data_IF_766151185279
#
_entry.id   IF_766151185279
#
_cell.length_a   1.000
_cell.length_b   1.000
_cell.length_c   1.000
_cell.angle_alpha   90.00
_cell.angle_beta   90.00
_cell.angle_gamma   90.00
#
_symmetry.space_group_name_H-M   'P 1'
#
loop_
_entity.id
_entity.type
_entity.pdbx_description
1 polymer ?
#
# COMPACT_ATOMS: atom_id res chain seq x y z
N UNK A 1 -12.39 76.00 -7.48
CA UNK A 1 -13.19 74.52 -8.06
C UNK A 1 -11.87 74.02 -8.07
N UNK A 2 -11.52 72.78 -7.24
CA UNK A 2 -10.64 71.81 -7.02
C UNK A 2 -11.03 70.70 -8.00
N UNK A 3 -10.50 69.92 -8.89
CA UNK A 3 -10.96 68.69 -9.58
C UNK A 3 -10.09 67.96 -8.54
N UNK A 4 -11.17 66.80 -8.53
CA UNK A 4 -11.33 65.71 -7.46
C UNK A 4 -10.55 64.43 -7.84
N UNK A 5 -9.78 64.06 -7.59
CA UNK A 5 -9.13 62.80 -7.80
C UNK A 5 -9.84 61.62 -7.85
N UNK A 6 -9.71 60.81 -9.03
CA UNK A 6 -10.45 59.24 -8.99
C UNK A 6 -9.40 58.15 -8.12
N UNK A 7 -10.70 57.46 -6.93
CA UNK A 7 -9.95 56.55 -6.21
C UNK A 7 -9.87 55.60 -6.83
N UNK A 8 -8.79 54.75 -7.02
CA UNK A 8 -8.41 53.62 -7.45
C UNK A 8 -8.77 52.68 -6.61
N UNK A 9 -9.50 51.80 -6.09
CA UNK A 9 -10.21 50.69 -5.58
C UNK A 9 -9.15 49.34 -5.45
N UNK A 10 -8.59 49.49 -4.59
CA UNK A 10 -6.92 48.22 -4.42
C UNK A 10 -7.99 47.10 -4.75
N UNK A 11 -7.47 46.40 -5.80
CA UNK A 11 -8.49 45.50 -6.17
C UNK A 11 -7.02 44.34 -5.48
N UNK A 12 -7.58 43.44 -4.03
CA UNK A 12 -6.36 42.36 -3.63
C UNK A 12 -6.56 41.08 -4.24
N UNK A 13 -5.22 41.37 -5.44
CA UNK A 13 -4.87 39.61 -5.80
C UNK A 13 -4.56 39.12 -4.55
N UNK A 14 -5.18 37.81 -4.45
CA UNK A 14 -4.65 36.68 -3.49
C UNK A 14 -3.69 35.96 -4.42
N UNK A 15 -2.77 35.79 -4.52
CA UNK A 15 -1.98 34.96 -4.55
C UNK A 15 -2.32 33.32 -4.28
N UNK A 16 -2.71 32.37 -5.43
CA UNK A 16 -2.60 31.28 -4.44
C UNK A 16 -1.99 30.59 -4.09
N UNK A 17 -2.02 30.31 -2.41
CA UNK A 17 -1.29 29.58 -1.82
C UNK A 17 -1.22 27.90 -2.41
N UNK A 18 0.40 27.62 -2.39
CA UNK A 18 0.62 26.28 -3.04
C UNK A 18 0.51 25.50 -1.38
N UNK A 19 -1.00 25.05 -1.40
CA UNK A 19 -0.80 24.38 -0.35
C UNK A 19 -0.39 22.79 -0.62
N UNK A 20 0.73 22.91 0.02
CA UNK A 20 1.80 21.33 -0.60
C UNK A 20 1.32 19.90 0.60
N UNK A 21 0.80 19.47 -0.79
CA UNK A 21 0.14 17.93 -0.21
C UNK A 21 1.16 17.49 -0.33
N UNK A 22 1.09 16.56 1.05
CA UNK A 22 2.01 15.71 1.83
C UNK A 22 1.86 14.17 0.87
N UNK A 23 2.40 13.88 0.57
CA UNK A 23 2.19 12.49 -0.38
C UNK A 23 1.92 11.26 0.99
N UNK A 24 0.78 10.31 0.41
CA UNK A 24 0.31 9.50 1.08
C UNK A 24 1.35 8.81 2.01
N UNK A 25 1.51 8.14 3.64
CA UNK A 25 2.45 7.41 3.98
C UNK A 25 2.24 5.90 3.26
N UNK A 26 3.59 5.10 2.71
CA UNK A 26 3.28 4.03 2.57
C UNK A 26 3.59 2.99 3.21
N UNK A 27 3.19 2.29 3.18
CA UNK A 27 2.96 0.43 3.55
C UNK A 27 3.33 -0.19 3.24
N UNK A 28 4.46 -1.34 3.87
CA UNK A 28 5.00 -2.88 3.45
C UNK A 28 3.72 -3.82 3.74
N UNK A 29 3.05 -4.47 2.69
CA UNK A 29 2.62 -5.47 3.11
C UNK A 29 3.32 -7.02 2.69
N UNK A 30 3.33 -7.52 4.06
CA UNK A 30 3.92 -8.81 4.19
C UNK A 30 3.46 -10.42 4.36
N UNK A 31 3.88 -11.31 3.59
CA UNK A 31 3.35 -12.76 4.75
C UNK A 31 4.21 -13.20 5.76
N UNK A 32 3.68 -13.83 6.71
CA UNK A 32 4.20 -14.15 7.71
C UNK A 32 4.26 -15.80 7.91
N UNK A 33 4.90 -16.51 8.14
CA UNK A 33 5.29 -18.27 8.15
C UNK A 33 4.77 -19.08 9.47
N UNK A 34 4.13 -19.47 8.89
CA UNK A 34 3.67 -20.89 9.66
C UNK A 34 4.26 -21.93 9.48
N UNK A 35 3.49 -23.24 10.13
CA UNK A 35 3.54 -24.72 9.70
C UNK A 35 2.65 -25.65 9.24
N UNK A 36 1.55 -24.88 8.98
CA UNK A 36 0.48 -25.28 8.31
C UNK A 36 -0.12 -24.77 6.44
N UNK A 37 0.45 -23.52 6.06
CA UNK A 37 0.18 -23.08 4.71
C UNK A 37 1.31 -23.91 4.20
N UNK A 38 0.66 -24.59 2.70
CA UNK A 38 1.09 -25.01 2.13
C UNK A 38 2.02 -24.11 1.01
N UNK A 39 3.15 -24.39 0.43
CA UNK A 39 4.25 -23.05 -0.46
C UNK A 39 3.83 -23.27 -1.51
N UNK A 40 3.00 -23.98 -2.22
CA UNK A 40 2.46 -23.65 -3.77
C UNK A 40 1.07 -22.71 -3.24
N UNK A 41 0.85 -22.83 -2.09
CA UNK A 41 -0.92 -21.55 -1.73
C UNK A 41 -0.48 -20.50 -1.55
N UNK A 42 1.22 -20.31 -1.07
CA UNK A 42 1.85 -19.34 -0.51
C UNK A 42 1.98 -18.81 -2.51
N UNK A 43 3.02 -19.20 -2.87
CA UNK A 43 3.16 -18.63 -4.64
C UNK A 43 1.60 -18.24 -5.27
N UNK A 44 0.68 -19.31 -5.13
CA UNK A 44 -0.73 -18.86 -5.91
C UNK A 44 -1.30 -17.22 -4.96
N UNK A 45 -0.57 -17.35 -3.94
CA UNK A 45 -1.06 -15.56 -3.38
C UNK A 45 -0.35 -14.65 -3.61
N UNK A 46 0.90 -14.90 -3.87
CA UNK A 46 1.79 -13.97 -4.75
C UNK A 46 1.80 -13.75 -6.17
N UNK A 47 1.09 -14.27 -6.67
CA UNK A 47 0.79 -14.65 -7.61
C UNK A 47 -0.36 -13.56 -8.52
N UNK A 48 -1.27 -14.06 -7.69
CA UNK A 48 -2.78 -13.99 -7.35
C UNK A 48 -2.87 -12.41 -7.30
N UNK A 49 -2.49 -12.44 -6.13
CA UNK A 49 -2.98 -10.47 -5.51
C UNK A 49 -1.04 -9.56 -5.43
N UNK A 50 -0.12 -10.11 -5.89
CA UNK A 50 1.02 -9.20 -6.22
C UNK A 50 1.24 -9.02 -7.33
N UNK A 51 0.89 -10.12 -8.09
CA UNK A 51 0.93 -9.79 -9.70
C UNK A 51 2.65 -10.00 -9.94
N UNK A 52 3.11 -10.98 -9.15
CA UNK A 52 4.40 -11.71 -9.62
C UNK A 52 4.46 -12.57 -10.44
N UNK A 53 5.93 -12.88 -10.89
CA UNK A 53 5.85 -13.86 -11.70
C UNK A 53 5.90 -15.23 -10.97
N UNK A 54 5.80 -16.26 -11.16
CA UNK A 54 6.09 -17.98 -10.36
C UNK A 54 7.20 -18.02 -10.04
N UNK A 55 8.14 -17.47 -10.78
CA UNK A 55 9.78 -17.12 -10.16
C UNK A 55 10.04 -16.40 -9.03
N UNK A 56 9.47 -15.03 -9.03
CA UNK A 56 9.29 -13.99 -8.25
C UNK A 56 8.55 -14.65 -6.62
N UNK A 57 7.59 -14.57 -6.94
CA UNK A 57 6.70 -15.74 -5.80
C UNK A 57 7.27 -16.64 -5.04
N UNK A 58 8.19 -17.41 -5.91
CA UNK A 58 9.16 -18.60 -5.10
C UNK A 58 10.42 -18.32 -4.12
N UNK A 59 10.79 -16.81 -5.03
CA UNK A 59 12.15 -16.33 -3.83
C UNK A 59 11.24 -15.89 -3.28
N UNK A 60 10.00 -15.22 -2.94
CA UNK A 60 9.53 -14.50 -1.69
C UNK A 60 8.99 -15.58 -0.57
N UNK A 61 8.41 -16.08 -1.19
CA UNK A 61 7.70 -17.43 -0.58
C UNK A 61 9.05 -18.38 0.17
N UNK A 62 10.03 -18.55 -0.37
CA UNK A 62 11.51 -19.34 0.48
C UNK A 62 12.01 -18.44 1.85
N UNK A 63 11.81 -16.62 1.39
CA UNK A 63 12.14 -15.90 2.04
C UNK A 63 11.16 -16.10 3.35
N UNK A 64 9.69 -16.12 3.06
CA UNK A 64 8.80 -16.33 4.23
C UNK A 64 9.02 -17.35 5.12
N UNK A 65 9.44 -18.61 4.11
CA UNK A 65 9.40 -19.82 5.31
C UNK A 65 10.95 -19.62 6.09
N UNK A 66 11.93 -18.90 5.15
CA UNK A 66 13.27 -19.17 5.97
C UNK A 66 13.45 -18.02 6.99
N UNK A 67 12.97 -16.96 6.96
CA UNK A 67 13.27 -15.58 7.70
C UNK A 67 11.81 -15.20 8.67
N UNK A 68 10.79 -16.31 8.27
CA UNK A 68 9.58 -15.89 9.12
C UNK A 68 8.99 -14.74 8.93
N UNK A 69 9.08 -13.77 7.84
CA UNK A 69 8.57 -13.18 7.12
C UNK A 69 9.03 -12.56 6.10
N UNK A 70 8.05 -12.57 4.47
CA UNK A 70 8.69 -11.64 3.53
C UNK A 70 7.56 -10.66 3.08
N UNK A 71 8.37 -9.42 2.52
CA UNK A 71 7.73 -8.22 1.94
C UNK A 71 7.18 -8.66 0.81
N UNK A 72 5.80 -8.85 -0.04
CA UNK A 72 5.20 -8.71 -1.09
C UNK A 72 5.27 -7.71 -1.82
N UNK A 73 5.01 -6.33 -1.11
CA UNK A 73 4.80 -5.18 -1.82
C UNK A 73 4.61 -4.15 -0.78
N UNK A 74 4.91 -2.60 -1.46
CA UNK A 74 5.06 -1.65 -0.86
C UNK A 74 3.60 -0.62 -1.10
N UNK A 75 2.77 -0.54 -0.59
CA UNK A 75 1.35 0.83 -1.34
C UNK A 75 1.01 1.53 -0.27
N UNK A 76 0.17 2.66 -0.83
CA UNK A 76 -0.55 3.76 0.20
C UNK A 76 -1.50 2.82 0.81
N UNK A 77 -1.64 3.50 2.11
CA UNK A 77 -2.56 2.42 3.11
C UNK A 77 -3.74 2.10 2.63
N UNK A 78 -4.69 2.31 2.21
CA UNK A 78 -5.82 1.59 1.37
C UNK A 78 -5.93 0.47 0.89
N UNK A 79 -4.84 0.86 -0.28
CA UNK A 79 -4.21 -0.29 -1.19
C UNK A 79 -3.71 -1.73 -0.77
N UNK A 80 -2.80 -0.98 0.40
CA UNK A 80 -2.16 -2.28 1.58
C UNK A 80 -3.50 -2.88 2.47
N UNK A 81 -3.88 -2.14 2.79
CA UNK A 81 -5.28 -2.52 3.65
C UNK A 81 -6.40 -3.85 2.64
N UNK A 82 -6.62 -3.52 1.73
CA UNK A 82 -7.33 -4.15 0.70
C UNK A 82 -6.64 -5.46 0.46
N UNK A 83 -5.02 -5.15 0.47
CA UNK A 83 -4.39 -6.27 -0.25
C UNK A 83 -4.11 -7.62 0.95
N UNK A 84 -4.41 -6.78 2.01
CA UNK A 84 -4.12 -7.47 3.54
C UNK A 84 -5.52 -8.24 4.07
N UNK A 85 -6.83 -7.77 3.50
CA UNK A 85 -8.00 -8.12 3.70
C UNK A 85 -8.27 -9.44 2.32
N UNK A 86 -7.77 -8.93 1.37
CA UNK A 86 -8.30 -9.98 0.03
C UNK A 86 -7.14 -11.23 0.50
N UNK A 87 -6.04 -11.34 1.19
CA UNK A 87 -5.22 -12.68 1.15
C UNK A 87 -6.10 -12.89 2.09
N UNK A 88 -5.97 -12.56 3.39
CA UNK A 88 -6.83 -13.11 4.51
C UNK A 88 -8.02 -14.03 4.52
N UNK A 89 -9.04 -13.60 3.47
CA UNK A 89 -10.12 -13.69 3.16
C UNK A 89 -9.47 -14.74 2.34
N UNK A 90 -8.73 -15.01 1.36
CA UNK A 90 -8.43 -16.47 -0.07
C UNK A 90 -8.13 -17.57 1.03
N UNK A 91 -7.11 -17.27 2.40
CA UNK A 91 -6.48 -18.13 3.08
C UNK A 91 -7.59 -18.91 4.37
N UNK A 92 -8.39 -18.06 4.54
CA UNK A 92 -9.72 -18.27 5.23
C UNK A 92 -10.70 -19.29 4.73
N UNK A 93 -11.23 -19.05 3.59
CA UNK A 93 -11.32 -19.74 2.52
C UNK A 93 -11.28 -21.22 2.36
N UNK A 94 -9.68 -21.20 1.66
CA UNK A 94 -9.22 -22.36 1.31
C UNK A 94 -8.72 -23.04 3.18
N UNK A 95 -9.06 -22.86 4.18
CA UNK A 95 -8.29 -23.15 5.84
C UNK A 95 -7.22 -23.04 5.85
N UNK A 96 -6.38 -22.63 5.32
CA UNK A 96 -4.76 -22.09 5.38
C UNK A 96 -4.85 -20.81 6.80
N UNK A 97 -3.75 -21.45 8.04
CA UNK A 97 -3.52 -20.12 8.86
C UNK A 97 -2.68 -18.84 8.39
N UNK A 98 -2.35 -18.72 7.40
CA UNK A 98 -1.59 -17.74 6.58
C UNK A 98 -2.10 -15.94 6.87
N UNK A 99 -0.72 -15.68 7.48
CA UNK A 99 -1.12 -14.59 7.98
C UNK A 99 -0.62 -13.62 7.23
N UNK A 100 -1.58 -12.12 6.45
CA UNK A 100 -1.13 -11.19 5.99
C UNK A 100 -0.95 -9.73 6.87
N UNK A 101 0.14 -9.09 6.70
CA UNK A 101 -0.17 -7.50 7.71
C UNK A 101 0.72 -6.72 6.61
N UNK A 102 -0.07 -5.68 7.24
CA UNK A 102 0.68 -4.46 6.76
C UNK A 102 1.68 -3.69 7.69
N UNK A 103 2.45 -2.98 7.53
CA UNK A 103 3.35 -1.95 8.60
C UNK A 103 3.86 -0.78 7.83
N UNK A 104 4.27 0.80 8.87
CA UNK A 104 4.35 1.56 8.28
C UNK A 104 5.63 1.92 7.63
N UNK A 105 6.09 1.81 6.35
CA UNK A 105 6.94 1.69 5.66
C UNK A 105 8.57 2.50 5.87
#
# INVERSE_FOLDING_TARGET
MSPRKPQREGGVVLEPQKVGIKPPPLYKVMLLNDDFTPMDFVVVVLENFFAMSREQATVVMLRVHREGKGVCGIFPRDVAATKVEQVTAFARRHQHPLACVMEEN
#
